data_IF_516380887608
#
_entry.id   IF_516380887608
#
_cell.length_a   1.000
_cell.length_b   1.000
_cell.length_c   1.000
_cell.angle_alpha   90.00
_cell.angle_beta   90.00
_cell.angle_gamma   90.00
#
_symmetry.space_group_name_H-M   'P 1'
#
loop_
_entity.id
_entity.type
_entity.pdbx_description
1 polymer ?
#
# COMPACT_ATOMS: atom_id res chain seq x y z
N UNK A 1 25.22 2.44 -33.65
CA UNK A 1 25.28 2.62 -32.08
C UNK A 1 23.96 3.15 -31.46
N UNK A 2 23.41 1.89 -30.49
CA UNK A 2 22.02 1.81 -29.65
C UNK A 2 22.12 2.89 -28.76
N UNK A 3 21.17 3.51 -28.66
CA UNK A 3 20.99 4.71 -27.44
C UNK A 3 21.11 3.95 -26.20
N UNK A 4 21.23 2.37 -26.04
CA UNK A 4 22.01 1.86 -24.80
C UNK A 4 23.71 1.80 -24.68
N UNK A 5 24.23 1.94 -26.14
CA UNK A 5 25.21 1.85 -26.16
C UNK A 5 26.12 3.18 -25.22
N UNK A 6 25.56 4.05 -26.24
CA UNK A 6 25.94 5.67 -26.07
C UNK A 6 25.48 6.09 -24.02
N UNK A 7 24.55 5.42 -23.86
CA UNK A 7 24.80 5.79 -22.39
C UNK A 7 25.48 4.86 -21.18
N UNK A 8 25.79 3.62 -21.60
CA UNK A 8 26.82 2.64 -21.54
C UNK A 8 28.19 3.40 -21.08
N UNK A 9 28.68 4.24 -22.36
CA UNK A 9 30.08 5.11 -22.40
C UNK A 9 30.36 6.47 -21.69
N UNK A 10 29.12 6.90 -21.57
CA UNK A 10 28.94 8.17 -20.82
C UNK A 10 28.93 7.67 -19.34
N UNK A 11 28.08 6.50 -18.76
CA UNK A 11 28.52 6.29 -17.34
C UNK A 11 29.92 5.78 -17.28
N UNK A 12 30.37 5.26 -18.35
CA UNK A 12 32.06 4.43 -18.11
C UNK A 12 32.81 5.47 -17.67
N UNK A 13 32.75 6.97 -18.67
CA UNK A 13 33.47 8.22 -18.64
C UNK A 13 33.47 8.68 -17.78
N UNK A 14 32.14 8.96 -16.38
CA UNK A 14 31.64 9.30 -15.97
C UNK A 14 32.61 8.89 -14.23
N UNK A 15 32.62 7.29 -14.21
CA UNK A 15 33.13 6.45 -13.21
C UNK A 15 34.93 6.55 -13.15
N UNK A 16 35.59 7.06 -14.90
CA UNK A 16 36.43 6.38 -15.27
C UNK A 16 37.51 8.26 -13.84
N UNK A 17 36.55 8.83 -13.33
CA UNK A 17 36.97 10.24 -12.50
C UNK A 17 37.56 9.74 -11.16
N UNK A 18 38.33 10.19 -10.49
CA UNK A 18 39.29 10.12 -9.40
C UNK A 18 37.79 9.79 -8.56
N UNK A 19 37.23 9.34 -7.95
CA UNK A 19 36.10 8.74 -6.67
C UNK A 19 36.98 10.37 -6.11
N UNK A 20 35.82 10.82 -4.97
CA UNK A 20 36.16 11.69 -3.87
C UNK A 20 36.33 10.65 -2.58
N UNK A 21 37.52 10.81 -1.64
CA UNK A 21 37.83 10.33 -0.63
C UNK A 21 36.41 10.15 0.29
N UNK A 22 35.69 9.37 0.05
CA UNK A 22 34.44 9.52 1.10
C UNK A 22 34.66 8.55 2.50
N UNK A 23 34.39 9.31 3.32
CA UNK A 23 34.15 8.83 5.33
C UNK A 23 33.53 7.62 4.63
N UNK A 24 34.51 6.31 5.67
CA UNK A 24 34.48 5.08 5.67
C UNK A 24 32.43 5.12 6.55
N UNK A 25 32.35 6.07 7.41
CA UNK A 25 31.44 6.09 8.18
C UNK A 25 30.24 6.36 7.65
N UNK A 26 29.91 6.83 6.43
CA UNK A 26 28.80 7.08 5.81
C UNK A 26 28.04 5.97 5.13
N UNK A 27 28.12 5.28 5.13
CA UNK A 27 27.18 4.31 4.80
C UNK A 27 26.33 3.62 6.44
N UNK A 28 27.49 3.57 7.28
CA UNK A 28 26.76 3.36 9.07
C UNK A 28 25.70 4.95 9.37
N UNK A 29 26.53 6.26 9.04
CA UNK A 29 25.40 7.31 9.54
C UNK A 29 24.07 7.21 8.06
N UNK A 30 24.59 6.85 7.01
CA UNK A 30 22.59 6.72 6.01
C UNK A 30 22.10 5.80 6.91
N UNK A 31 22.57 4.53 7.55
CA UNK A 31 21.58 3.92 7.11
C UNK A 31 20.90 3.48 8.78
N UNK A 32 21.48 4.80 9.89
CA UNK A 32 21.24 5.74 11.05
C UNK A 32 20.42 6.44 10.50
N UNK A 33 20.33 7.02 10.16
CA UNK A 33 19.45 8.41 9.28
C UNK A 33 18.17 7.61 8.34
N UNK A 34 18.57 6.69 7.82
CA UNK A 34 17.63 6.20 7.16
C UNK A 34 17.01 4.93 7.67
N UNK A 35 17.04 4.49 9.24
CA UNK A 35 16.30 3.66 9.70
C UNK A 35 14.81 4.28 9.82
N UNK A 36 15.19 5.63 10.56
CA UNK A 36 13.59 6.10 11.33
C UNK A 36 12.37 6.23 9.80
N UNK A 37 13.06 6.53 8.61
CA UNK A 37 12.29 6.67 7.23
C UNK A 37 11.80 5.20 7.11
N UNK A 38 12.23 4.03 6.65
CA UNK A 38 11.82 2.42 7.03
C UNK A 38 11.39 2.05 7.95
N UNK A 39 11.62 2.88 9.20
CA UNK A 39 10.72 2.67 10.24
C UNK A 39 8.90 2.96 10.01
N UNK A 40 8.74 4.30 9.72
CA UNK A 40 7.87 5.07 9.38
C UNK A 40 6.79 3.86 8.07
N UNK A 41 7.49 3.47 7.08
CA UNK A 41 6.72 2.84 6.21
C UNK A 41 6.56 1.48 6.91
N UNK A 42 6.93 0.66 7.26
CA UNK A 42 5.91 -0.16 7.99
C UNK A 42 5.75 -0.50 9.01
N UNK A 43 5.47 1.21 9.70
CA UNK A 43 4.33 1.06 11.01
C UNK A 43 2.92 1.66 9.90
N UNK A 44 3.27 2.38 9.08
CA UNK A 44 2.02 2.93 8.28
C UNK A 44 1.37 2.01 7.52
N UNK A 45 2.05 1.29 6.81
CA UNK A 45 1.59 0.09 6.24
C UNK A 45 0.71 -1.26 7.32
N UNK A 46 1.22 -1.15 8.71
CA UNK A 46 0.40 -1.96 9.77
C UNK A 46 -0.60 -1.16 9.95
N UNK A 47 -0.56 -0.15 10.26
CA UNK A 47 -1.24 0.75 10.71
C UNK A 47 -2.89 0.77 9.54
N UNK A 48 -2.14 0.65 7.92
CA UNK A 48 -2.88 0.92 6.89
C UNK A 48 -3.89 -0.26 6.61
N UNK A 49 -3.31 -1.77 7.15
CA UNK A 49 -4.05 -2.62 7.00
C UNK A 49 -4.58 -2.61 8.04
N UNK A 50 -4.66 -2.16 9.33
CA UNK A 50 -5.29 -2.48 10.63
C UNK A 50 -6.65 -2.20 10.27
N UNK A 51 -6.49 -0.30 9.48
CA UNK A 51 -7.56 0.63 9.15
C UNK A 51 -8.71 -0.07 7.74
N UNK A 52 -7.61 -0.94 7.06
CA UNK A 52 -8.42 -1.98 6.37
C UNK A 52 -9.91 -2.73 7.09
N UNK A 53 -9.02 -3.28 7.68
CA UNK A 53 -9.35 -4.66 8.49
C UNK A 53 -10.99 -4.36 9.12
N UNK A 54 -10.41 -2.77 9.71
CA UNK A 54 -11.63 -2.47 10.45
C UNK A 54 -12.96 -1.88 9.39
N UNK A 55 -12.23 -1.21 8.39
CA UNK A 55 -13.51 -1.01 7.60
C UNK A 55 -13.96 -2.04 6.96
N UNK A 56 -13.35 -3.22 6.53
CA UNK A 56 -13.98 -4.39 6.20
C UNK A 56 -14.74 -4.84 7.06
N UNK A 57 -14.49 -5.11 8.10
CA UNK A 57 -15.64 -5.32 9.76
C UNK A 57 -17.10 -4.59 9.55
N UNK A 58 -16.56 -3.71 9.72
CA UNK A 58 -17.68 -2.30 9.50
C UNK A 58 -18.85 -2.49 8.40
N UNK A 59 -18.07 -2.63 7.01
CA UNK A 59 -18.92 -2.93 5.84
C UNK A 59 -19.65 -4.39 5.98
N UNK A 60 -19.05 -5.41 6.86
CA UNK A 60 -19.53 -6.50 6.51
C UNK A 60 -20.70 -6.63 7.98
N UNK A 61 -20.18 -5.84 8.98
CA UNK A 61 -21.67 -5.51 9.76
C UNK A 61 -22.72 -4.89 9.54
N UNK A 62 -22.53 -3.67 9.08
CA UNK A 62 -23.27 -2.82 7.54
C UNK A 62 -24.45 -3.89 7.18
N UNK A 63 -23.79 -4.45 6.30
CA UNK A 63 -24.45 -5.09 5.12
C UNK A 63 -25.08 -6.12 5.58
N UNK A 64 -24.56 -6.89 6.60
CA UNK A 64 -25.18 -7.82 7.32
C UNK A 64 -27.08 -7.55 8.62
N UNK A 65 -27.02 -6.17 8.57
CA UNK A 65 -27.91 -5.42 9.34
C UNK A 65 -28.57 -5.49 8.07
N UNK A 66 -28.10 -4.48 7.46
CA UNK A 66 -28.98 -4.21 6.25
C UNK A 66 -30.11 -4.95 5.42
N UNK A 67 -29.07 -5.63 5.28
CA UNK A 67 -29.08 -7.53 4.45
C UNK A 67 -30.20 -6.62 2.72
N UNK A 68 -29.18 -5.41 2.00
CA UNK A 68 -29.86 -5.08 0.94
C UNK A 68 -29.38 -5.87 -0.03
N UNK A 69 -29.18 -7.23 -0.32
CA UNK A 69 -29.84 -8.14 -1.00
C UNK A 69 -30.85 -9.00 -1.05
N UNK A 70 -31.64 -8.59 0.76
CA UNK A 70 -33.24 -9.19 0.47
C UNK A 70 -33.90 -8.42 -0.20
N UNK A 71 -34.27 -8.93 -1.22
CA UNK A 71 -35.64 -9.20 -1.78
C UNK A 71 -36.81 -9.05 -1.05
N UNK A 72 -37.58 -7.59 -0.97
CA UNK A 72 -38.81 -7.70 -0.04
C UNK A 72 -39.68 -8.34 -0.35
N UNK A 73 -40.21 -8.79 0.51
CA UNK A 73 -41.27 -10.11 0.62
C UNK A 73 -42.30 -9.40 -0.45
N UNK A 74 -42.31 -9.79 -1.42
CA UNK A 74 -43.45 -9.32 -2.57
C UNK A 74 -45.11 -9.68 -1.85
N UNK A 75 -45.39 -8.08 -1.85
CA UNK A 75 -46.75 -7.98 -0.99
C UNK A 75 -48.02 -8.61 -1.63
N UNK A 76 -48.09 -10.16 -2.33
CA UNK A 76 -48.71 -10.85 -3.01
C UNK A 76 -49.20 -12.31 -2.58
N UNK A 77 -48.88 -11.79 -0.77
CA UNK A 77 -50.07 -12.92 0.11
C UNK A 77 -51.50 -11.67 0.45
N UNK A 78 -52.44 -11.93 -0.35
CA UNK A 78 -53.78 -11.08 -0.06
C UNK A 78 -54.20 -11.39 1.71
N UNK A 79 -54.07 -10.82 2.30
CA UNK A 79 -54.28 -10.79 3.58
C UNK A 79 -55.48 -12.25 3.97
N UNK A 80 -54.72 -13.31 4.21
CA UNK A 80 -55.95 -14.35 5.10
C UNK A 80 -56.88 -13.93 5.91
N UNK A 81 -57.88 -13.08 5.40
CA UNK A 81 -58.93 -12.61 6.25
C UNK A 81 -59.59 -14.13 7.10
N UNK A 82 -59.02 -14.69 7.46
CA UNK A 82 -59.43 -16.03 8.74
C UNK A 82 -60.44 -15.63 9.49
N UNK A 83 -61.73 -16.26 9.15
CA UNK A 83 -62.53 -16.12 9.65
C UNK A 83 -63.42 -15.32 10.70
#
# INVERSE_FOLDING_TARGET
MSRHEDKEAAVRRMLDTPHPPVPADLAVQAVERGARRARRERVARRVLWGLFVVAAFAFLVWASVERPWEVPPAGTTPPLEGW
#
